data_IF_389534721229
#
_entry.id   IF_389534721229
#
_cell.length_a   1.000
_cell.length_b   1.000
_cell.length_c   1.000
_cell.angle_alpha   90.00
_cell.angle_beta   90.00
_cell.angle_gamma   90.00
#
_symmetry.space_group_name_H-M   'P 1'
#
loop_
_entity.id
_entity.type
_entity.pdbx_description
1 polymer ?
#
# COMPACT_ATOMS: atom_id res chain seq x y z
N UNK A 1 -24.12 -35.83 7.03
CA UNK A 1 -23.55 -35.28 5.75
C UNK A 1 -23.93 -33.47 5.20
N UNK A 2 -23.34 -32.64 5.59
CA UNK A 2 -23.29 -31.40 5.27
C UNK A 2 -23.26 -30.70 4.14
N UNK A 3 -24.17 -30.87 3.39
CA UNK A 3 -24.41 -30.05 1.99
C UNK A 3 -24.49 -28.66 1.94
N UNK A 4 -24.09 -28.33 3.03
CA UNK A 4 -24.57 -26.72 2.53
C UNK A 4 -23.51 -25.53 3.49
N UNK A 5 -21.86 -25.76 3.30
CA UNK A 5 -21.22 -24.63 3.25
C UNK A 5 -20.81 -24.58 1.77
N UNK A 6 -22.47 -23.82 0.83
CA UNK A 6 -21.86 -22.50 0.05
C UNK A 6 -21.46 -21.78 1.21
N UNK A 7 -19.90 -21.46 1.43
CA UNK A 7 -19.52 -20.26 1.87
C UNK A 7 -19.80 -19.05 1.05
N UNK A 8 -20.33 -18.32 1.50
CA UNK A 8 -20.70 -17.23 1.10
C UNK A 8 -20.20 -16.42 1.38
N UNK A 9 -19.09 -16.32 -0.13
CA UNK A 9 -18.02 -15.39 -0.32
C UNK A 9 -18.64 -14.65 -1.09
N UNK A 10 -18.33 -13.60 -1.53
CA UNK A 10 -18.16 -11.69 -2.20
C UNK A 10 -17.38 -11.59 -2.68
N UNK A 11 -17.55 -11.24 -3.95
CA UNK A 11 -16.39 -10.25 -4.60
C UNK A 11 -16.30 -8.79 -4.04
N UNK A 12 -15.35 -8.09 -3.39
CA UNK A 12 -15.15 -6.66 -3.16
C UNK A 12 -13.97 -6.72 -4.17
N UNK A 13 -14.42 -5.32 -4.90
CA UNK A 13 -13.39 -4.77 -5.49
C UNK A 13 -12.80 -3.25 -5.26
N UNK A 14 -11.35 -3.16 -4.87
CA UNK A 14 -10.51 -2.34 -4.01
C UNK A 14 -10.00 -1.19 -5.43
N UNK A 15 -10.53 -0.15 -5.24
CA UNK A 15 -10.17 0.99 -6.22
C UNK A 15 -8.66 1.59 -6.01
N UNK A 16 -7.59 1.58 -5.91
CA UNK A 16 -6.44 2.58 -6.10
C UNK A 16 -6.02 3.61 -6.85
N UNK A 17 -6.29 4.96 -6.33
CA UNK A 17 -5.36 5.72 -7.35
C UNK A 17 -3.98 5.77 -6.89
N UNK A 18 -3.14 5.30 -8.41
CA UNK A 18 -1.16 6.14 -8.24
C UNK A 18 -1.44 7.33 -8.17
N UNK A 19 -2.13 7.99 -8.25
CA UNK A 19 -1.76 9.75 -8.35
C UNK A 19 -2.15 10.37 -7.26
N UNK A 20 -3.21 9.64 -6.31
CA UNK A 20 -3.03 10.16 -4.95
C UNK A 20 -2.21 9.45 -3.65
N UNK A 21 -1.79 8.27 -4.06
CA UNK A 21 -0.72 7.34 -3.60
C UNK A 21 0.74 8.23 -3.43
N UNK A 22 1.02 8.85 -4.73
CA UNK A 22 2.33 9.34 -4.97
C UNK A 22 1.85 10.89 -4.38
N UNK A 23 0.89 11.35 -4.28
CA UNK A 23 0.66 12.70 -3.89
C UNK A 23 1.05 12.59 -1.89
N UNK A 24 0.42 11.77 -1.44
CA UNK A 24 0.50 11.39 -0.32
C UNK A 24 2.01 11.00 0.33
N UNK A 25 2.63 9.85 -0.84
CA UNK A 25 4.10 10.15 0.04
C UNK A 25 5.13 11.32 -0.05
N UNK A 26 4.83 11.84 -1.35
CA UNK A 26 5.52 13.16 -2.31
C UNK A 26 5.43 13.90 -0.17
N UNK A 27 4.31 14.69 0.15
CA UNK A 27 3.69 15.45 1.40
C UNK A 27 4.38 14.90 2.34
N UNK A 28 4.20 13.19 2.91
CA UNK A 28 5.18 12.90 3.94
C UNK A 28 6.71 12.78 3.57
N UNK A 29 7.36 12.90 1.99
CA UNK A 29 8.49 13.30 2.21
C UNK A 29 8.59 14.88 2.28
N UNK A 30 8.38 15.31 2.10
CA UNK A 30 8.39 17.09 2.55
C UNK A 30 8.58 17.29 3.81
N UNK A 31 7.58 16.28 5.14
CA UNK A 31 7.86 16.40 5.72
C UNK A 31 9.11 16.03 6.76
N UNK A 32 9.14 15.03 6.28
CA UNK A 32 10.73 14.12 6.33
C UNK A 32 12.07 15.42 7.05
N UNK A 33 11.85 15.72 5.04
CA UNK A 33 13.46 16.32 4.86
C UNK A 33 12.99 18.11 5.35
N UNK A 34 11.75 18.52 5.95
CA UNK A 34 11.36 19.94 6.18
C UNK A 34 12.62 19.91 7.33
N UNK A 35 13.60 21.54 6.76
CA UNK A 35 15.04 21.70 7.63
C UNK A 35 15.90 20.85 7.98
N UNK A 36 16.04 19.76 6.94
CA UNK A 36 17.56 19.03 6.76
C UNK A 36 17.96 19.42 5.30
N UNK A 37 19.09 19.49 5.17
CA UNK A 37 19.74 19.54 4.20
C UNK A 37 19.77 18.30 2.97
N UNK A 38 20.09 18.50 1.90
CA UNK A 38 20.08 17.62 0.81
C UNK A 38 20.90 16.34 1.13
N UNK A 39 22.19 16.79 1.91
CA UNK A 39 23.09 15.78 2.41
C UNK A 39 22.42 14.87 3.39
N UNK A 40 21.24 15.29 4.35
CA UNK A 40 21.28 15.10 5.54
C UNK A 40 19.77 14.23 4.85
N UNK A 41 19.52 14.13 4.07
CA UNK A 41 18.14 13.67 4.03
C UNK A 41 18.22 13.52 2.08
N UNK A 42 19.03 12.18 1.98
CA UNK A 42 19.08 12.04 0.44
C UNK A 42 18.19 10.97 0.36
N UNK A 43 17.18 11.53 -1.17
CA UNK A 43 16.49 10.61 -1.00
C UNK A 43 17.23 10.09 -3.00
N UNK A 44 17.08 8.54 -2.81
CA UNK A 44 17.66 7.47 -3.72
C UNK A 44 18.09 8.37 -5.24
N UNK A 45 16.24 8.67 -5.60
CA UNK A 45 16.04 8.74 -6.79
C UNK A 45 15.46 10.20 -7.01
N UNK A 46 16.28 11.16 -6.19
CA UNK A 46 16.06 12.53 -6.19
C UNK A 46 15.69 13.50 -7.17
N UNK A 47 16.70 13.22 -8.30
CA UNK A 47 17.31 13.70 -9.43
C UNK A 47 17.02 13.16 -10.59
N UNK A 48 15.91 11.82 -10.45
CA UNK A 48 15.38 10.86 -11.55
C UNK A 48 14.24 11.33 -12.03
N UNK A 49 13.86 11.03 -13.10
CA UNK A 49 12.40 11.00 -13.65
C UNK A 49 11.59 10.53 -11.90
N UNK A 50 11.07 10.97 -11.14
CA UNK A 50 10.59 10.47 -9.99
C UNK A 50 8.90 9.88 -10.53
N UNK A 51 8.26 10.16 -11.18
CA UNK A 51 7.10 9.57 -11.55
C UNK A 51 7.03 8.38 -12.53
N UNK A 52 7.92 8.29 -12.92
CA UNK A 52 8.56 7.07 -13.97
C UNK A 52 9.03 6.01 -12.80
N UNK A 53 10.09 6.26 -12.11
CA UNK A 53 10.61 5.36 -11.19
C UNK A 53 9.23 5.46 -9.97
N UNK A 54 9.21 5.86 -9.77
CA UNK A 54 7.45 5.69 -8.76
C UNK A 54 6.53 4.64 -9.15
N UNK A 55 6.18 4.77 -10.74
CA UNK A 55 4.98 3.91 -11.40
C UNK A 55 5.90 2.54 -10.70
N UNK A 56 7.21 2.42 -11.28
CA UNK A 56 8.40 0.92 -11.21
C UNK A 56 8.22 0.44 -10.04
N UNK A 57 8.32 0.88 -8.75
CA UNK A 57 8.53 1.10 -7.34
C UNK A 57 6.55 0.13 -6.62
N UNK A 58 5.83 1.46 -7.42
CA UNK A 58 4.57 0.79 -7.04
C UNK A 58 4.19 -0.33 -7.66
N UNK A 59 4.51 -0.42 -8.69
CA UNK A 59 4.08 -2.22 -9.34
C UNK A 59 4.39 -3.02 -8.31
N UNK A 60 6.27 -2.87 -8.18
CA UNK A 60 6.75 -4.09 -7.44
C UNK A 60 6.27 -4.12 -6.22
N UNK A 61 6.09 -2.85 -5.51
CA UNK A 61 5.56 -2.83 -3.63
C UNK A 61 4.03 -3.53 -4.32
N UNK A 62 3.17 -3.30 -4.76
CA UNK A 62 1.62 -3.98 -5.15
C UNK A 62 1.96 -5.25 -5.33
N UNK A 63 2.83 -6.22 -6.07
CA UNK A 63 2.77 -7.43 -6.03
C UNK A 63 3.17 -7.87 -4.73
N UNK A 64 3.95 -7.13 -3.82
CA UNK A 64 4.69 -7.52 -2.48
C UNK A 64 3.60 -7.47 -1.76
N UNK A 65 2.42 -6.38 -1.39
CA UNK A 65 1.22 -6.42 -1.23
C UNK A 65 -0.03 -7.51 -1.03
N UNK A 66 0.02 -7.64 -2.50
CA UNK A 66 -0.89 -8.69 -3.15
C UNK A 66 -0.43 -10.20 -2.47
N UNK A 67 0.96 -10.36 -2.28
CA UNK A 67 1.16 -11.79 -2.11
C UNK A 67 1.43 -11.80 -0.68
N UNK A 68 1.13 -10.94 0.55
CA UNK A 68 0.68 -11.13 1.60
C UNK A 68 -0.40 -11.77 1.99
N UNK A 69 -1.57 -11.51 0.94
CA UNK A 69 -2.80 -11.52 1.25
C UNK A 69 -3.31 -12.66 0.14
N UNK A 70 -2.32 -13.41 -0.17
CA UNK A 70 -2.71 -13.73 -2.11
C UNK A 70 -3.89 -14.60 -2.30
N UNK A 71 -3.98 -15.29 -0.49
CA UNK A 71 -5.69 -16.22 -0.43
C UNK A 71 -6.99 -15.37 -0.55
N UNK A 72 -7.09 -14.24 -0.81
CA UNK A 72 -8.04 -13.18 -0.63
C UNK A 72 -8.32 -12.42 -2.06
N UNK A 73 -6.88 -12.56 -2.75
CA UNK A 73 -6.83 -11.64 -4.25
C UNK A 73 -7.42 -12.89 -5.30
N UNK A 74 -8.62 -12.53 -5.65
CA UNK A 74 -8.99 -13.22 -7.28
C UNK A 74 -8.33 -12.26 -8.49
N UNK A 75 -8.32 -11.15 -8.21
CA UNK A 75 -7.75 -10.31 -9.57
C UNK A 75 -7.46 -8.88 -9.66
N UNK A 76 -6.11 -8.87 -10.17
CA UNK A 76 -5.21 -7.81 -9.76
C UNK A 76 -5.20 -7.19 -11.45
N UNK A 77 -5.57 -5.88 -11.55
CA UNK A 77 -5.69 -4.81 -13.10
C UNK A 77 -5.18 -3.96 -12.86
N UNK A 78 -3.98 -3.79 -13.42
CA UNK A 78 -3.20 -1.95 -13.67
C UNK A 78 -3.85 -1.56 -14.58
N UNK A 79 -4.96 -0.55 -14.61
CA UNK A 79 -5.24 0.12 -16.09
C UNK A 79 -3.94 1.29 -16.15
N UNK A 80 -4.39 1.36 -17.95
CA UNK A 80 -3.37 3.12 -18.27
C UNK A 80 -4.23 4.30 -17.74
N UNK A 81 -5.14 4.02 -16.95
CA UNK A 81 -6.02 5.71 -16.59
C UNK A 81 -5.30 5.91 -15.12
N UNK A 82 -4.26 5.06 -14.08
CA UNK A 82 -3.83 5.09 -13.36
C UNK A 82 -4.73 4.64 -12.21
N UNK A 83 -5.84 3.84 -12.13
CA UNK A 83 -6.05 2.98 -11.21
C UNK A 83 -5.65 1.96 -11.11
N UNK A 84 -5.43 1.27 -10.15
CA UNK A 84 -5.21 -0.24 -9.70
C UNK A 84 -6.71 -1.27 -9.57
N UNK A 85 -7.30 -1.95 -9.99
CA UNK A 85 -8.32 -2.68 -9.50
C UNK A 85 -7.81 -4.01 -8.56
N UNK A 86 -7.93 -4.16 -7.80
CA UNK A 86 -7.74 -5.19 -6.88
C UNK A 86 -8.92 -6.00 -6.16
N UNK A 87 -9.47 -7.20 -6.57
CA UNK A 87 -10.69 -8.13 -6.69
C UNK A 87 -10.68 -8.95 -5.36
N UNK A 88 -11.19 -8.69 -4.54
CA UNK A 88 -11.27 -9.52 -3.03
C UNK A 88 -12.05 -10.65 -2.77
N UNK A 89 -11.79 -11.98 -2.27
CA UNK A 89 -12.87 -12.77 -2.11
C UNK A 89 -12.81 -12.19 -0.57
N UNK A 90 -14.15 -12.00 -0.60
CA UNK A 90 -14.14 -12.06 0.92
C UNK A 90 -15.79 -12.70 1.25
N UNK A 91 -15.64 -12.49 2.76
CA UNK A 91 -17.05 -13.14 3.48
C UNK A 91 -18.46 -12.14 2.93
N UNK A 92 -19.65 -12.96 2.42
CA UNK A 92 -20.53 -11.80 2.67
C UNK A 92 -20.80 -11.20 3.68
N UNK A 93 -20.90 -11.46 4.65
CA UNK A 93 -21.52 -10.70 5.88
C UNK A 93 -20.39 -9.48 6.41
N UNK A 94 -19.42 -9.50 5.89
CA UNK A 94 -18.40 -7.89 5.70
C UNK A 94 -19.00 -7.17 5.91
N UNK A 95 -19.32 -5.87 6.49
CA UNK A 95 -19.66 -4.99 6.62
C UNK A 95 -19.07 -4.23 5.62
N UNK A 96 -20.01 -2.82 4.74
CA UNK A 96 -19.76 -2.06 3.76
C UNK A 96 -18.65 -1.21 4.71
N UNK A 97 -18.56 -0.29 5.41
CA UNK A 97 -17.20 0.65 6.27
C UNK A 97 -16.09 -0.39 5.80
N UNK A 98 -15.68 -1.81 6.08
CA UNK A 98 -14.77 -2.30 5.64
C UNK A 98 -13.82 -2.20 4.16
N UNK A 99 -14.72 -1.76 3.05
CA UNK A 99 -14.42 -1.49 1.88
C UNK A 99 -13.68 0.24 2.38
N UNK A 100 -13.94 0.86 2.66
CA UNK A 100 -12.91 2.25 2.75
C UNK A 100 -11.47 2.30 4.36
N UNK A 101 -11.83 1.06 4.83
CA UNK A 101 -10.98 0.95 5.83
C UNK A 101 -9.66 0.16 5.19
N UNK A 102 -10.41 -1.09 4.52
CA UNK A 102 -9.28 -1.93 3.44
C UNK A 102 -8.14 -1.13 2.64
N UNK A 103 -9.04 0.48 1.66
CA UNK A 103 -8.50 1.17 0.91
C UNK A 103 -7.34 1.46 1.50
N UNK A 104 -8.35 2.82 2.33
CA UNK A 104 -6.87 3.35 3.12
C UNK A 104 -5.66 2.58 3.62
N UNK A 105 -5.84 1.55 4.07
CA UNK A 105 -4.18 0.64 4.78
C UNK A 105 -4.23 0.18 3.43
N UNK A 106 -4.19 -0.34 2.27
CA UNK A 106 -3.73 -0.51 1.17
C UNK A 106 -2.86 0.94 0.56
N UNK A 107 -3.37 1.75 0.88
CA UNK A 107 -3.16 3.10 0.16
C UNK A 107 -1.89 3.32 1.00
N UNK A 108 -1.97 3.52 2.53
CA UNK A 108 -1.31 4.25 3.71
C UNK A 108 -0.06 2.63 3.12
N UNK A 109 0.17 1.51 3.13
CA UNK A 109 1.18 0.70 2.75
C UNK A 109 1.80 1.13 1.74
N UNK A 110 1.51 1.12 0.14
CA UNK A 110 1.82 1.37 -0.63
C UNK A 110 2.62 2.41 -0.55
N UNK A 111 2.40 4.06 0.18
CA UNK A 111 3.27 5.26 0.40
C UNK A 111 4.22 4.98 1.31
N UNK A 112 3.96 4.63 2.14
CA UNK A 112 4.64 3.95 2.93
C UNK A 112 5.75 3.28 2.48
N UNK A 113 5.87 1.94 1.57
CA UNK A 113 6.67 1.17 1.32
C UNK A 113 7.43 1.63 0.17
N UNK A 114 7.02 2.40 -0.96
CA UNK A 114 7.65 3.13 -1.73
C UNK A 114 8.80 3.92 -1.39
N UNK A 115 7.99 5.11 -0.55
CA UNK A 115 8.88 6.13 0.12
C UNK A 115 9.59 5.40 0.85
N UNK A 116 9.85 3.95 1.30
CA UNK A 116 10.96 3.24 2.16
C UNK A 116 12.13 3.16 1.21
N UNK A 117 11.58 2.60 -0.10
CA UNK A 117 12.51 2.56 -1.07
C UNK A 117 13.54 3.75 -1.71
N UNK A 118 12.68 4.94 -1.57
CA UNK A 118 13.24 6.50 -2.62
C UNK A 118 14.07 6.89 -1.33
N UNK A 119 13.99 5.77 0.04
CA UNK A 119 15.55 6.57 1.22
C UNK A 119 16.46 5.47 1.06
N UNK A 120 17.83 6.56 1.24
CA UNK A 120 19.06 5.78 1.74
C UNK A 120 18.94 6.05 2.95
N UNK A 121 19.30 4.92 3.63
CA UNK A 121 19.30 5.00 5.71
C UNK A 121 20.74 5.70 5.65
N UNK A 122 20.62 6.76 5.65
CA UNK A 122 22.03 7.37 6.64
C UNK A 122 21.05 7.66 8.11
N UNK A 123 22.04 7.94 8.96
CA UNK A 123 21.94 8.56 10.26
C UNK A 123 20.85 9.26 10.38
N UNK A 124 20.92 10.71 9.99
CA UNK A 124 20.30 11.43 9.85
C UNK A 124 18.52 11.27 9.80
N UNK A 125 18.11 10.00 8.57
CA UNK A 125 17.37 9.76 8.08
C UNK A 125 16.70 8.32 9.21
N UNK A 126 17.33 7.73 9.82
CA UNK A 126 16.92 6.42 10.60
C UNK A 126 15.67 6.75 11.31
N UNK A 127 15.63 7.18 12.16
CA UNK A 127 14.25 7.68 12.95
C UNK A 127 13.05 7.13 11.76
N UNK A 128 13.03 8.21 10.81
CA UNK A 128 12.07 8.30 9.89
C UNK A 128 11.56 6.77 8.82
N UNK A 129 13.28 6.57 8.63
CA UNK A 129 13.14 5.06 7.99
C UNK A 129 12.37 3.74 8.64
N UNK A 130 12.55 4.01 10.24
CA UNK A 130 12.32 3.13 11.16
C UNK A 130 10.64 3.32 11.24
N UNK A 131 10.20 4.33 11.51
CA UNK A 131 8.62 5.10 11.49
C UNK A 131 7.87 4.50 10.30
N UNK A 132 8.77 4.74 8.87
CA UNK A 132 7.97 3.78 7.60
C UNK A 132 7.67 2.05 7.66
N UNK A 133 8.81 1.57 8.20
CA UNK A 133 8.60 0.19 8.25
C UNK A 133 7.59 -0.04 9.67
N UNK A 134 7.59 0.14 10.87
CA UNK A 134 6.47 0.59 11.74
C UNK A 134 4.92 0.65 10.41
N UNK A 135 4.99 1.71 10.10
CA UNK A 135 3.80 2.13 9.39
C UNK A 135 3.09 0.83 8.74
N UNK A 136 3.76 -0.14 7.72
CA UNK A 136 3.60 -0.43 6.80
C UNK A 136 3.43 -1.87 7.04
N UNK A 137 3.99 -2.44 8.74
CA UNK A 137 3.43 -3.47 9.41
C UNK A 137 2.22 -3.61 9.92
N UNK A 138 2.14 -1.93 10.48
CA UNK A 138 0.66 -1.85 11.21
C UNK A 138 -0.58 -1.96 9.85
N UNK A 139 -0.34 -1.32 8.52
CA UNK A 139 -1.22 -1.43 7.23
C UNK A 139 -1.85 -2.76 6.96
N UNK A 140 -0.42 -3.59 7.17
CA UNK A 140 -0.44 -5.12 6.59
C UNK A 140 -0.92 -6.29 7.56
N UNK A 141 -1.05 -5.66 9.14
CA UNK A 141 -1.72 -6.49 10.13
C UNK A 141 -3.11 -6.17 10.17
N UNK A 142 -3.54 -4.94 9.54
CA UNK A 142 -4.73 -4.41 9.65
C UNK A 142 -5.12 -4.75 8.69
N UNK A 143 -5.27 -5.01 7.72
CA UNK A 143 -5.47 -5.49 6.41
C UNK A 143 -5.71 -7.13 6.51
N UNK A 144 -4.62 -7.75 7.50
CA UNK A 144 -5.41 -9.01 7.24
C UNK A 144 -6.22 -9.45 8.51
N UNK A 145 -5.90 -8.68 9.06
CA UNK A 145 -6.94 -9.12 10.38
C UNK A 145 -8.70 -8.27 10.01
N UNK A 146 -8.78 -7.07 8.82
CA UNK A 146 -9.96 -7.31 8.42
C UNK A 146 -10.88 -8.39 7.52
N UNK A 147 -9.69 -8.92 6.82
CA UNK A 147 -9.94 -10.14 5.74
C UNK A 147 -10.21 -11.27 6.68
N UNK A 148 -9.35 -11.28 7.69
CA UNK A 148 -9.87 -12.63 8.53
C UNK A 148 -11.07 -12.90 9.09
N UNK A 149 -11.72 -11.78 9.28
CA UNK A 149 -13.06 -11.71 9.98
C UNK A 149 -14.46 -12.42 9.58
N UNK A 150 -14.69 -13.55 10.04
CA UNK A 150 -16.05 -13.58 9.72
C UNK A 150 -17.48 -13.40 9.98
#
# INVERSE_FOLDING_TARGET
MNMNTMENYRTMTIMLDREQIYRAMMAEYALVVAGKSEEEAPMQYAKCDLPGIFKVLYNEELGVMCSKIGGYIEHIDDSADGLTEIRLRITAGMAAINYALIRRRMEDYLAASVLMRCFVPVRSTRREYELLVSRTRLAMRSIRHILARE
#
